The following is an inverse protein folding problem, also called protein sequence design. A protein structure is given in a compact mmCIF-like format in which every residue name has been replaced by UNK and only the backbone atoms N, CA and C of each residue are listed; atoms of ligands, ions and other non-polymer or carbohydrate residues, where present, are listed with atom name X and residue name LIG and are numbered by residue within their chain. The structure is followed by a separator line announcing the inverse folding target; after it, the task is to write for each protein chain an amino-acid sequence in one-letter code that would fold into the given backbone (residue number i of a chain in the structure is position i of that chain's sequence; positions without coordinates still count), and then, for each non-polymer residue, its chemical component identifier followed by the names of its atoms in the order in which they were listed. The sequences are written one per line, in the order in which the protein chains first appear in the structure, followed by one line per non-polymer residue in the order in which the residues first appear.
data_IF_009806577645
#
_entry.id   IF_009806577645
#
_cell.length_a   1.000
_cell.length_b   1.000
_cell.length_c   1.000
_cell.angle_alpha   90.00
_cell.angle_beta   90.00
_cell.angle_gamma   90.00
#
_symmetry.space_group_name_H-M   'P 1'
#
loop_
_entity.id
_entity.type
_entity.pdbx_description
1 polymer ?
#
# COMPACT_ATOMS: atom_id res chain seq x y z
N UNK A 1 -2.01 13.20 20.33
CA UNK A 1 -1.54 13.69 18.99
C UNK A 1 -0.76 11.89 18.44
N UNK A 2 -1.68 12.06 17.36
CA UNK A 2 -0.92 10.49 17.43
C UNK A 2 0.67 10.59 16.88
N UNK A 3 1.45 9.29 17.39
CA UNK A 3 2.58 9.68 16.33
C UNK A 3 3.05 9.34 15.15
N UNK A 4 3.44 10.05 14.27
CA UNK A 4 3.30 9.62 12.70
C UNK A 4 3.97 7.94 12.35
N UNK A 5 4.59 7.35 14.21
CA UNK A 5 5.22 6.05 13.70
C UNK A 5 4.06 5.66 13.96
N UNK A 6 3.36 5.41 14.79
CA UNK A 6 1.91 4.79 15.41
C UNK A 6 0.91 4.76 13.85
N UNK A 7 0.61 5.85 13.20
CA UNK A 7 -0.26 6.25 11.82
C UNK A 7 0.56 5.08 10.70
N UNK A 8 1.81 5.29 10.57
CA UNK A 8 2.59 4.53 9.73
C UNK A 8 2.37 2.84 10.27
N UNK A 9 2.81 2.35 11.35
CA UNK A 9 2.40 0.83 11.46
C UNK A 9 1.33 0.74 11.68
N UNK A 10 0.11 0.90 11.81
CA UNK A 10 -1.37 0.89 11.39
C UNK A 10 -1.95 0.67 9.65
N UNK A 11 -0.99 1.66 9.18
CA UNK A 11 -1.60 1.53 7.80
C UNK A 11 0.03 0.65 6.74
N UNK A 12 0.99 0.35 7.49
CA UNK A 12 1.90 -0.85 6.89
C UNK A 12 1.12 -2.47 7.45
N UNK A 13 0.78 -2.55 8.64
CA UNK A 13 0.30 -3.57 8.68
C UNK A 13 -1.43 -4.26 8.12
N UNK A 14 -1.92 -2.96 7.64
CA UNK A 14 -3.28 -2.84 6.92
C UNK A 14 -2.84 -3.57 5.41
N UNK A 15 -1.91 -2.78 4.83
CA UNK A 15 -1.45 -3.34 3.61
C UNK A 15 -0.19 -4.46 3.54
N UNK A 16 0.38 -5.21 4.65
CA UNK A 16 1.19 -6.31 4.43
C UNK A 16 0.06 -6.97 3.81
N UNK A 17 -1.63 -7.25 4.67
CA UNK A 17 -2.67 -8.11 4.26
C UNK A 17 -3.32 -8.00 3.18
N UNK A 18 -3.69 -6.46 2.85
CA UNK A 18 -4.29 -6.31 1.92
C UNK A 18 -3.72 -6.48 0.79
N UNK A 19 -2.34 -5.93 0.28
CA UNK A 19 -1.61 -5.93 -0.87
C UNK A 19 -1.66 -6.70 -1.67
N UNK A 20 -1.19 -8.21 -1.14
CA UNK A 20 -1.24 -9.20 -1.84
C UNK A 20 -2.90 -9.57 -2.55
N UNK A 21 -3.87 -9.06 -1.86
CA UNK A 21 -5.34 -9.68 -2.01
C UNK A 21 -5.52 -8.52 -3.17
N UNK A 22 -5.24 -7.39 -2.99
CA UNK A 22 -5.36 -6.07 -4.37
C UNK A 22 -4.96 -6.85 -5.99
N UNK A 23 -3.30 -6.90 -5.35
CA UNK A 23 -2.72 -7.49 -6.49
C UNK A 23 -3.02 -8.90 -7.49
N UNK A 24 -3.74 -9.60 -6.57
CA UNK A 24 -4.31 -10.66 -6.85
C UNK A 24 -5.69 -10.48 -8.03
N UNK A 25 -6.73 -9.81 -7.28
CA UNK A 25 -7.68 -8.74 -8.18
C UNK A 25 -7.58 -7.91 -9.25
N UNK A 26 -6.51 -7.23 -9.42
CA UNK A 26 -5.81 -6.58 -10.34
C UNK A 26 -5.52 -7.44 -11.40
N UNK A 27 -4.79 -8.54 -11.21
CA UNK A 27 -4.63 -9.64 -12.43
C UNK A 27 -5.72 -10.45 -12.54
N UNK A 28 -6.81 -10.92 -12.02
CA UNK A 28 -8.12 -11.04 -12.30
C UNK A 28 -8.58 -10.48 -13.26
N UNK A 29 -9.12 -9.02 -13.42
CA UNK A 29 -9.89 -7.78 -13.97
C UNK A 29 -8.89 -7.67 -15.33
N UNK A 30 -7.67 -8.18 -15.12
CA UNK A 30 -7.51 -8.18 -16.90
C UNK A 30 -6.83 -6.73 -16.84
N UNK A 31 -6.61 -5.57 -15.80
CA UNK A 31 -6.01 -4.58 -15.57
C UNK A 31 -4.52 -4.82 -15.65
N UNK A 32 -3.97 -5.16 -16.09
CA UNK A 32 -2.53 -5.70 -16.33
C UNK A 32 -1.41 -4.34 -16.57
N UNK A 33 -1.47 -3.40 -15.85
CA UNK A 33 -0.71 -2.56 -16.10
C UNK A 33 0.51 -3.15 -15.29
N UNK A 34 1.33 -2.55 -16.36
CA UNK A 34 2.80 -3.15 -15.70
C UNK A 34 3.28 -2.32 -14.63
N UNK A 35 3.21 -3.40 -13.22
CA UNK A 35 4.03 -2.55 -12.03
C UNK A 35 5.03 -1.93 -12.34
N UNK A 36 5.70 -0.86 -12.30
CA UNK A 36 6.99 -0.37 -12.57
C UNK A 36 7.34 -0.83 -10.54
N UNK A 37 8.50 -0.89 -10.83
CA UNK A 37 8.90 -0.84 -9.62
C UNK A 37 9.29 0.80 -9.10
N UNK A 38 8.17 0.85 -8.34
CA UNK A 38 8.35 2.44 -7.88
C UNK A 38 9.24 2.20 -6.90
N UNK A 39 9.79 3.65 -6.07
CA UNK A 39 10.90 3.42 -5.40
C UNK A 39 10.27 3.68 -4.13
N UNK A 40 8.69 3.51 -3.80
CA UNK A 40 8.04 3.74 -2.45
C UNK A 40 6.95 2.58 -2.67
N UNK A 41 6.67 1.80 -1.96
CA UNK A 41 6.09 0.94 -1.43
C UNK A 41 4.56 1.71 -1.24
N UNK A 42 3.33 1.14 -1.49
CA UNK A 42 2.31 1.45 -1.50
C UNK A 42 1.56 2.37 0.24
N UNK A 43 2.12 1.14 1.39
CA UNK A 43 1.91 2.15 2.42
C UNK A 43 2.87 3.46 2.60
N UNK A 44 4.11 3.18 2.28
CA UNK A 44 4.53 4.89 2.37
C UNK A 44 3.90 6.05 1.45
N UNK A 45 3.95 5.37 0.49
CA UNK A 45 2.49 6.68 -0.60
C UNK A 45 1.11 6.88 0.44
N UNK A 46 0.85 5.81 1.32
CA UNK A 46 -0.66 6.13 1.88
C UNK A 46 0.10 6.91 3.10
N UNK A 47 0.77 6.63 3.75
CA UNK A 47 1.52 7.53 4.60
C UNK A 47 1.80 8.81 4.32
N UNK A 48 2.37 9.07 3.50
CA UNK A 48 2.47 10.28 3.16
C UNK A 48 1.54 11.28 2.53
N UNK A 49 0.45 10.87 1.84
CA UNK A 49 -0.63 11.32 2.14
C UNK A 49 -1.82 11.44 2.84
N UNK A 50 -1.47 10.80 4.09
CA UNK A 50 -2.36 10.92 5.22
C UNK A 50 -1.55 11.93 6.15
N UNK A 51 -0.42 12.31 6.18
CA UNK A 51 0.20 13.42 6.91
C UNK A 51 0.00 14.63 6.52
#
# INVERSE_FOLDING_TARGET
MYDFTEIFCIVDDFFKKFEPIYWQFLKQENKRQRIRQATLSLSEIVAISIY
#
